data_IF_889289665808
#
_entry.id   IF_889289665808
#
_cell.length_a   1.000
_cell.length_b   1.000
_cell.length_c   1.000
_cell.angle_alpha   90.00
_cell.angle_beta   90.00
_cell.angle_gamma   90.00
#
_symmetry.space_group_name_H-M   'P 1'
#
loop_
_entity.id
_entity.type
_entity.pdbx_description
1 polymer ?
#
# COMPACT_ATOMS: atom_id res chain seq x y z
N UNK A 1 15.27 -17.14 1.93
CA UNK A 1 15.20 -16.53 2.69
C UNK A 1 14.79 -15.26 2.44
N UNK A 2 15.45 -14.43 1.41
CA UNK A 2 15.33 -13.54 0.98
C UNK A 2 13.99 -13.04 0.35
N UNK A 3 13.15 -14.25 -0.33
CA UNK A 3 11.59 -14.06 -0.79
C UNK A 3 11.19 -14.24 0.42
N UNK A 4 11.32 -15.06 1.17
CA UNK A 4 10.77 -14.77 2.48
C UNK A 4 10.64 -13.45 2.87
N UNK A 5 11.31 -12.45 3.41
CA UNK A 5 11.40 -11.32 3.85
C UNK A 5 10.88 -10.36 2.56
N UNK A 6 11.05 -10.37 1.51
CA UNK A 6 10.28 -9.75 0.68
C UNK A 6 8.99 -9.98 0.36
N UNK A 7 8.39 -11.18 0.26
CA UNK A 7 7.04 -11.49 0.31
C UNK A 7 6.20 -10.95 1.42
N UNK A 8 6.88 -11.00 2.65
CA UNK A 8 6.61 -10.47 4.51
C UNK A 8 6.44 -9.32 3.92
N UNK A 9 7.18 -8.59 3.89
CA UNK A 9 7.24 -7.03 3.34
C UNK A 9 6.39 -6.30 2.29
N UNK A 10 6.31 -7.04 1.42
CA UNK A 10 5.31 -6.22 -0.12
C UNK A 10 3.51 -6.74 0.64
N UNK A 11 3.57 -8.00 1.53
CA UNK A 11 2.34 -8.01 2.04
C UNK A 11 1.94 -7.18 3.23
N UNK A 12 2.96 -7.04 4.18
CA UNK A 12 2.78 -6.02 5.38
C UNK A 12 3.11 -4.69 4.20
N UNK A 13 2.96 -4.35 3.72
CA UNK A 13 2.90 -2.24 2.41
C UNK A 13 1.17 -2.78 2.23
N UNK A 14 1.28 -3.88 1.55
CA UNK A 14 -0.47 -4.19 0.94
C UNK A 14 -1.48 -3.60 1.85
N UNK A 15 -0.89 -4.42 3.63
CA UNK A 15 -1.76 -4.27 4.66
C UNK A 15 -1.52 -2.72 4.85
N UNK A 16 -1.04 -1.90 5.53
CA UNK A 16 -0.63 -0.32 5.87
C UNK A 16 -1.23 0.46 4.48
N UNK A 17 -1.39 0.39 2.89
CA UNK A 17 -1.97 0.81 2.29
C UNK A 17 -3.43 0.31 2.64
N UNK A 18 -3.84 -0.70 2.78
CA UNK A 18 -5.49 -1.02 3.00
C UNK A 18 -5.97 -0.27 4.41
N UNK A 19 -4.87 -0.51 5.29
CA UNK A 19 -5.20 0.29 6.54
C UNK A 19 -5.42 2.05 6.56
N UNK A 20 -5.06 2.21 5.31
CA UNK A 20 -5.24 4.01 5.03
C UNK A 20 -6.42 3.97 4.51
N UNK A 21 -6.72 3.30 3.60
CA UNK A 21 -7.88 3.34 2.63
C UNK A 21 -8.97 2.89 3.75
N UNK A 22 -9.32 1.53 4.67
CA UNK A 22 -10.00 1.53 5.90
C UNK A 22 -10.24 2.14 6.54
N UNK A 23 -9.14 3.31 7.42
CA UNK A 23 -9.40 4.53 8.13
C UNK A 23 -9.96 5.68 7.42
N UNK A 24 -9.64 5.83 6.06
CA UNK A 24 -10.60 7.28 5.09
C UNK A 24 -11.61 6.86 4.66
N UNK A 25 -12.23 5.88 5.09
CA UNK A 25 -14.09 5.36 5.54
C UNK A 25 -14.17 6.21 6.70
N UNK A 26 -13.69 6.73 7.60
CA UNK A 26 -13.93 7.18 8.74
C UNK A 26 -13.56 8.48 9.09
N UNK A 27 -12.37 8.57 8.59
CA UNK A 27 -11.47 10.20 8.52
C UNK A 27 -10.68 10.13 8.08
N UNK A 28 -10.45 11.71 6.76
CA UNK A 28 -9.10 11.55 6.43
C UNK A 28 -8.21 12.63 6.74
N UNK A 29 -8.47 13.31 8.14
CA UNK A 29 -7.86 14.36 9.11
C UNK A 29 -6.31 13.98 9.23
N UNK A 30 -5.57 14.94 8.45
CA UNK A 30 -4.03 14.24 8.97
C UNK A 30 -3.57 14.63 10.31
N UNK A 31 -4.29 15.60 11.56
CA UNK A 31 -4.24 15.55 12.27
C UNK A 31 -4.52 14.46 13.16
N UNK A 32 -4.97 13.14 13.03
CA UNK A 32 -5.38 12.11 13.58
C UNK A 32 -4.19 11.72 13.25
N UNK A 33 -3.55 11.13 14.91
CA UNK A 33 -2.50 9.96 14.71
C UNK A 33 -2.28 8.95 13.88
N UNK A 34 -3.65 7.86 13.84
CA UNK A 34 -3.61 6.80 13.62
C UNK A 34 -3.90 7.20 12.09
N UNK A 35 -4.42 7.67 11.28
CA UNK A 35 -4.54 8.58 10.06
C UNK A 35 -2.94 8.89 9.40
N UNK A 36 -2.56 9.67 10.01
CA UNK A 36 -1.24 10.12 9.69
C UNK A 36 0.10 9.12 9.62
N UNK A 37 -0.09 8.04 10.42
CA UNK A 37 0.63 7.17 11.12
C UNK A 37 0.51 6.05 10.13
N UNK A 38 -0.48 6.19 8.88
CA UNK A 38 -0.68 5.09 7.78
C UNK A 38 -0.17 6.02 6.77
N UNK A 39 -0.40 8.00 6.48
CA UNK A 39 -0.45 7.83 5.71
C UNK A 39 0.88 8.77 5.07
N UNK A 40 2.11 9.34 6.31
CA UNK A 40 3.74 9.21 5.59
C UNK A 40 4.01 7.94 4.83
N UNK A 41 4.08 6.67 5.12
CA UNK A 41 4.67 5.45 4.61
C UNK A 41 4.33 5.02 3.55
N UNK A 42 2.60 5.76 3.04
CA UNK A 42 2.17 4.76 2.01
C UNK A 42 1.72 6.34 0.85
N UNK A 43 1.83 7.29 1.09
CA UNK A 43 2.30 8.50 0.87
C UNK A 43 2.95 8.63 -1.00
N UNK A 44 4.62 8.23 -0.44
CA UNK A 44 4.90 8.18 -1.73
C UNK A 44 4.53 7.29 -2.70
N UNK A 45 3.37 5.94 -2.09
CA UNK A 45 3.18 5.27 -3.37
C UNK A 45 1.72 5.79 -4.13
N UNK A 46 1.34 6.49 -3.51
CA UNK A 46 0.19 7.39 -3.85
C UNK A 46 0.84 8.31 -4.68
N UNK A 47 2.05 8.76 -4.29
CA UNK A 47 2.68 9.45 -5.85
C UNK A 47 2.68 9.51 -6.74
N UNK A 48 3.05 8.10 -6.76
CA UNK A 48 3.76 7.18 -7.71
C UNK A 48 2.46 7.29 -8.97
N UNK A 49 1.46 6.65 -8.50
CA UNK A 49 0.51 6.40 -9.39
C UNK A 49 -0.82 7.69 -9.58
N UNK A 50 -0.09 8.65 -9.36
CA UNK A 50 -1.13 10.12 -8.89
C UNK A 50 -1.62 10.83 -10.24
N UNK A 51 -1.03 9.52 -11.32
CA UNK A 51 -1.76 9.89 -12.83
C UNK A 51 -2.96 9.32 -12.87
N UNK A 52 -3.54 8.96 -11.83
CA UNK A 52 -4.90 7.20 -12.02
C UNK A 52 -5.99 8.41 -11.57
N UNK A 53 -6.92 9.14 -11.78
CA UNK A 53 -7.79 10.11 -11.17
C UNK A 53 -8.75 9.49 -10.29
N UNK A 54 -8.68 8.50 -10.09
CA UNK A 54 -9.90 7.46 -9.31
C UNK A 54 -9.46 6.42 -8.55
N UNK A 55 -8.56 5.79 -9.18
CA UNK A 55 -8.52 4.50 -8.65
C UNK A 55 -6.65 4.26 -8.20
N UNK A 56 -6.39 4.97 -7.64
CA UNK A 56 -4.94 4.90 -7.10
C UNK A 56 -4.76 3.88 -5.99
N UNK A 57 -5.05 4.22 -5.21
CA UNK A 57 -5.34 2.83 -4.02
C UNK A 57 -5.42 1.20 -4.80
N UNK A 58 -6.35 1.37 -5.46
CA UNK A 58 -7.02 -0.36 -6.11
C UNK A 58 -5.43 -0.32 -7.00
N UNK A 59 -4.96 0.59 -7.88
CA UNK A 59 -3.57 0.19 -8.50
C UNK A 59 -2.32 -0.05 -7.77
N UNK A 60 -2.32 0.96 -6.80
CA UNK A 60 -1.86 0.24 -5.90
C UNK A 60 -1.41 -1.19 -5.39
N UNK A 61 -2.49 -1.70 -4.70
CA UNK A 61 -2.63 -3.00 -4.50
C UNK A 61 -2.73 -4.06 -5.24
N UNK A 62 -3.11 -3.78 -6.51
CA UNK A 62 -3.10 -4.39 -7.91
C UNK A 62 -1.85 -4.73 -8.25
N UNK A 63 -0.82 -3.36 -8.38
CA UNK A 63 0.62 -3.75 -8.56
C UNK A 63 1.61 -4.47 -7.73
N UNK A 64 1.05 -3.91 -5.88
CA UNK A 64 1.55 -5.33 -4.94
C UNK A 64 1.35 -6.76 -5.18
N UNK A 65 0.10 -7.01 -5.62
CA UNK A 65 -0.13 -8.51 -5.76
C UNK A 65 0.91 -8.71 -6.96
N UNK A 66 0.70 -8.36 -8.11
CA UNK A 66 1.40 -8.74 -9.25
C UNK A 66 2.83 -8.55 -8.93
N UNK A 67 3.51 -7.91 -8.21
CA UNK A 67 5.09 -7.48 -7.81
C UNK A 67 5.14 -9.13 -6.92
N UNK A 68 3.77 -9.51 -5.20
CA UNK A 68 3.99 -10.42 -5.02
C UNK A 68 4.10 -11.69 -5.60
N UNK A 69 3.43 -11.92 -6.75
CA UNK A 69 3.21 -13.24 -7.00
C UNK A 69 4.49 -13.28 -8.17
N UNK A 70 4.83 -12.50 -8.59
CA UNK A 70 5.83 -12.58 -9.46
C UNK A 70 7.75 -13.05 -8.86
N UNK A 71 7.55 -12.61 -7.08
CA UNK A 71 8.05 -13.10 -6.45
C UNK A 71 8.09 -14.33 -5.76
N UNK A 72 7.00 -14.79 -5.34
CA UNK A 72 6.80 -16.54 -5.34
C UNK A 72 6.82 -17.13 -6.55
N UNK A 73 6.62 -16.85 -7.71
CA UNK A 73 6.40 -17.76 -8.90
C UNK A 73 7.23 -17.38 -10.10
N UNK A 74 8.62 -16.62 -9.90
CA UNK A 74 9.71 -16.47 -10.32
C UNK A 74 11.22 -16.61 -9.85
N UNK A 75 10.89 -17.05 -8.19
CA UNK A 75 11.83 -17.57 -7.83
C UNK A 75 11.68 -18.44 -6.63
#
# INVERSE_FOLDING_TARGET
MIEQVLNYSLAFYMWLVLGRAALSFFTTDRRNFFYNMLYVPTEPAYKLFSFLPCCHTLAILISLLILRYMVIKLF
#
